data_IF_917957902641
#
_entry.id   IF_917957902641
#
_cell.length_a   1.000
_cell.length_b   1.000
_cell.length_c   1.000
_cell.angle_alpha   90.00
_cell.angle_beta   90.00
_cell.angle_gamma   90.00
#
_symmetry.space_group_name_H-M   'P 1'
#
loop_
_entity.id
_entity.type
_entity.pdbx_description
1 polymer ?
#
# COMPACT_ATOMS: atom_id res chain seq x y z
N UNK A 1 27.89 42.55 -13.43
CA UNK A 1 26.80 41.42 -13.14
C UNK A 1 26.77 40.21 -13.22
N UNK A 2 27.39 39.84 -11.78
CA UNK A 2 27.62 38.57 -10.95
C UNK A 2 26.36 37.77 -11.21
N UNK A 3 25.66 36.74 -11.71
CA UNK A 3 24.82 35.61 -11.23
C UNK A 3 25.51 34.76 -11.21
N UNK A 4 24.72 34.85 -9.48
CA UNK A 4 25.22 33.75 -8.89
C UNK A 4 24.25 32.56 -9.32
N UNK A 5 25.12 31.37 -9.87
CA UNK A 5 24.01 30.39 -9.95
C UNK A 5 23.67 29.62 -8.57
N UNK A 6 22.99 29.97 -7.87
CA UNK A 6 22.53 29.08 -6.65
C UNK A 6 22.03 27.58 -6.92
N UNK A 7 22.92 26.59 -6.87
CA UNK A 7 22.44 25.56 -7.05
C UNK A 7 21.39 24.72 -6.03
N UNK A 8 20.25 24.30 -7.05
CA UNK A 8 18.65 24.41 -6.81
C UNK A 8 18.61 22.75 -5.69
N UNK A 9 18.53 23.00 -3.96
CA UNK A 9 18.57 21.90 -3.87
C UNK A 9 17.62 20.87 -3.91
N UNK A 10 18.28 19.79 -3.92
CA UNK A 10 18.08 18.27 -4.59
C UNK A 10 16.89 18.15 -3.52
N UNK A 11 15.65 18.03 -4.20
CA UNK A 11 14.61 17.82 -3.44
C UNK A 11 15.00 16.19 -3.03
N UNK A 12 14.98 16.18 -1.36
CA UNK A 12 15.00 15.06 -0.90
C UNK A 12 13.68 14.09 -1.50
N UNK A 13 13.77 12.72 -2.13
CA UNK A 13 12.73 12.12 -2.38
C UNK A 13 12.36 11.77 -1.51
N UNK A 14 10.79 12.69 -1.05
CA UNK A 14 9.95 11.93 0.37
C UNK A 14 9.71 10.45 0.49
N UNK A 15 10.06 10.15 1.37
CA UNK A 15 9.45 8.19 1.54
C UNK A 15 7.83 8.94 1.91
N UNK A 16 7.06 7.75 1.35
CA UNK A 16 5.42 7.60 1.72
C UNK A 16 5.65 6.72 3.13
N UNK A 17 4.45 7.61 3.99
CA UNK A 17 3.63 6.49 4.78
C UNK A 17 3.21 5.21 4.35
N UNK A 18 3.54 4.25 4.20
CA UNK A 18 2.66 3.18 3.94
C UNK A 18 1.60 1.87 4.89
N UNK A 19 0.40 2.13 4.45
CA UNK A 19 -0.13 1.19 4.84
C UNK A 19 0.38 -0.52 4.34
N UNK A 20 0.52 -1.54 4.94
CA UNK A 20 0.72 -2.40 4.00
C UNK A 20 -0.77 -3.60 4.62
N UNK A 21 -0.97 -3.85 3.50
CA UNK A 21 -2.38 -4.62 3.91
C UNK A 21 -2.14 -5.91 3.02
N UNK A 22 -2.59 -7.19 3.02
CA UNK A 22 -2.52 -8.57 2.96
C UNK A 22 -2.96 -9.59 4.05
N UNK A 23 -2.32 -10.82 3.70
CA UNK A 23 -2.60 -12.29 5.06
C UNK A 23 -1.21 -11.50 5.68
N UNK A 24 -2.29 -12.44 7.23
CA UNK A 24 -1.45 -12.40 8.34
C UNK A 24 -0.18 -12.94 7.63
N UNK A 25 0.11 -14.06 7.27
CA UNK A 25 1.15 -14.79 7.53
C UNK A 25 2.53 -13.98 6.14
N UNK A 26 1.93 -12.98 5.89
CA UNK A 26 2.93 -11.84 5.14
C UNK A 26 3.54 -10.95 5.78
N UNK A 27 3.16 -10.77 7.04
CA UNK A 27 3.47 -9.98 8.09
C UNK A 27 5.28 -9.83 8.26
N UNK A 28 5.38 -10.87 8.19
CA UNK A 28 7.27 -11.34 8.12
C UNK A 28 7.75 -10.67 7.13
N UNK A 29 7.41 -10.84 6.17
CA UNK A 29 7.74 -10.26 4.52
C UNK A 29 7.54 -8.26 4.70
N UNK A 30 6.56 -8.04 5.11
CA UNK A 30 6.71 -6.76 5.33
C UNK A 30 6.94 -5.77 7.22
N UNK A 31 7.59 -6.71 7.33
CA UNK A 31 8.43 -6.25 8.81
C UNK A 31 9.99 -6.69 7.67
N UNK A 32 10.29 -7.36 7.10
CA UNK A 32 11.93 -7.37 6.49
C UNK A 32 11.74 -5.97 5.47
N UNK A 33 10.54 -5.95 4.45
CA UNK A 33 10.49 -4.63 4.01
C UNK A 33 10.82 -3.40 4.96
N UNK A 34 10.05 -3.03 6.20
CA UNK A 34 10.26 -1.68 6.75
C UNK A 34 11.72 -1.88 7.86
N UNK A 35 12.14 -2.95 8.34
CA UNK A 35 13.60 -3.32 8.91
C UNK A 35 14.71 -3.32 8.87
N UNK A 36 14.99 -4.00 7.27
CA UNK A 36 16.13 -4.40 6.52
C UNK A 36 16.05 -3.15 5.25
N UNK A 37 14.74 -3.18 5.14
CA UNK A 37 14.87 -1.76 4.01
C UNK A 37 15.03 -0.32 4.11
N UNK A 38 14.31 -0.10 5.09
CA UNK A 38 13.47 1.19 5.84
C UNK A 38 12.61 1.87 4.96
N UNK A 39 11.82 0.54 4.69
CA UNK A 39 10.40 1.33 3.92
C UNK A 39 9.73 1.68 5.42
N UNK A 40 9.23 2.99 5.30
CA UNK A 40 7.75 3.90 6.37
C UNK A 40 6.78 2.96 6.09
N UNK A 41 6.69 1.65 6.79
CA UNK A 41 5.50 0.89 7.22
C UNK A 41 4.94 0.98 8.58
N UNK A 42 3.75 1.78 8.54
CA UNK A 42 2.76 2.03 9.46
C UNK A 42 2.14 1.38 10.10
N UNK A 43 1.50 0.12 9.54
CA UNK A 43 0.61 -0.99 9.75
C UNK A 43 0.92 -1.49 11.22
N UNK A 44 0.41 -1.19 12.25
CA UNK A 44 0.68 -1.79 13.46
C UNK A 44 0.35 -3.17 13.10
N UNK A 45 -0.93 -3.92 12.56
CA UNK A 45 -1.01 -5.19 12.62
C UNK A 45 0.59 -5.91 11.97
N UNK A 46 1.85 -5.69 11.65
CA UNK A 46 2.08 -6.37 11.60
C UNK A 46 3.16 -6.57 12.64
N UNK A 47 2.88 -6.16 13.64
CA UNK A 47 3.90 -6.80 15.04
C UNK A 47 3.05 -7.28 16.10
N UNK A 48 1.73 -7.77 15.48
CA UNK A 48 0.97 -8.28 16.34
C UNK A 48 1.11 -9.83 16.74
N UNK A 49 0.99 -10.21 17.76
CA UNK A 49 1.08 -11.98 18.15
C UNK A 49 -0.20 -12.23 17.80
N UNK A 50 -0.79 -13.19 17.09
CA UNK A 50 -2.06 -13.56 16.51
C UNK A 50 -2.51 -14.52 17.89
N UNK A 51 -1.74 -14.98 18.74
CA UNK A 51 -1.74 -15.25 19.34
C UNK A 51 -2.36 -15.07 21.08
N UNK A 52 -2.12 -13.62 20.70
CA UNK A 52 -2.18 -12.81 22.31
C UNK A 52 -3.88 -12.40 22.48
N UNK A 53 -4.24 -12.46 23.28
CA UNK A 53 -5.67 -12.16 23.90
C UNK A 53 -5.86 -10.83 22.76
N UNK A 54 -5.45 -10.20 22.49
CA UNK A 54 -6.35 -8.60 21.95
C UNK A 54 -6.55 -9.01 20.35
N UNK A 55 -5.44 -9.91 20.04
CA UNK A 55 -5.96 -10.21 18.72
C UNK A 55 -7.26 -11.69 18.29
N UNK A 56 -7.07 -12.37 19.35
CA UNK A 56 -7.96 -12.94 19.99
C UNK A 56 -9.08 -12.43 19.97
N UNK A 57 -9.23 -11.88 20.95
CA UNK A 57 -10.63 -11.21 21.64
C UNK A 57 -10.83 -9.60 21.57
N UNK A 58 -10.15 -9.03 20.75
CA UNK A 58 -10.86 -7.23 20.63
C UNK A 58 -10.23 -6.88 19.16
N UNK A 59 -11.07 -7.97 18.08
CA UNK A 59 -11.40 -8.26 17.04
C UNK A 59 -11.81 -6.69 16.42
N UNK A 60 -12.64 -6.01 17.05
CA UNK A 60 -13.50 -4.37 17.02
C UNK A 60 -11.85 -3.57 17.06
N UNK A 61 -11.37 -3.48 17.78
CA UNK A 61 -10.64 -2.55 17.90
C UNK A 61 -9.04 -3.18 17.05
N UNK A 62 -9.15 -3.82 16.91
CA UNK A 62 -7.80 -4.79 15.94
C UNK A 62 -8.47 -4.00 14.57
N UNK A 63 -9.91 -4.02 14.02
CA UNK A 63 -10.24 -3.38 12.67
C UNK A 63 -10.13 -2.19 13.06
N UNK A 64 -10.62 -1.37 13.67
CA UNK A 64 -10.28 0.41 14.19
C UNK A 64 -8.79 0.96 13.93
N UNK A 65 -8.18 0.12 14.35
CA UNK A 65 -6.58 0.19 14.09
C UNK A 65 -6.47 0.06 12.57
N UNK A 66 -6.33 -0.96 12.04
CA UNK A 66 -5.90 -1.24 10.48
C UNK A 66 -6.64 -0.25 9.45
N UNK A 67 -8.43 0.43 9.66
CA UNK A 67 -8.66 1.31 9.36
C UNK A 67 -7.98 2.83 9.49
N UNK A 68 -7.82 2.84 11.04
CA UNK A 68 -6.90 4.33 11.23
C UNK A 68 -5.69 4.34 10.40
N UNK A 69 -4.93 3.51 10.40
CA UNK A 69 -4.08 3.13 9.96
C UNK A 69 -3.62 3.44 8.23
N UNK A 70 -4.59 2.58 7.71
CA UNK A 70 -4.65 2.67 6.16
C UNK A 70 -5.51 4.24 5.96
N UNK A 71 -6.08 4.94 7.02
CA UNK A 71 -6.46 6.14 6.52
C UNK A 71 -5.44 7.23 6.76
N UNK A 72 -4.62 7.03 7.49
CA UNK A 72 -3.46 8.08 8.38
C UNK A 72 -2.18 7.61 6.61
N UNK A 73 -1.97 6.86 6.36
CA UNK A 73 -0.89 6.33 5.65
C UNK A 73 -1.28 7.14 4.33
N UNK A 74 0.20 7.66 4.00
CA UNK A 74 0.18 8.38 2.43
C UNK A 74 -0.41 7.41 1.10
N UNK A 75 0.09 6.01 1.18
CA UNK A 75 -0.17 4.93 0.44
C UNK A 75 -0.36 3.63 0.94
N UNK A 76 -1.67 3.16 0.39
CA UNK A 76 -1.75 1.53 1.21
C UNK A 76 -1.16 0.90 -0.31
N UNK A 77 -0.32 -0.01 0.37
CA UNK A 77 0.10 -1.49 -0.53
C UNK A 77 -0.44 -3.04 -0.22
N UNK A 78 -1.27 -3.40 -1.02
CA UNK A 78 -2.06 -4.89 -1.32
C UNK A 78 -1.26 -5.94 -1.66
N UNK A 79 -0.37 -6.30 -0.53
CA UNK A 79 0.27 -7.88 -1.68
C UNK A 79 -0.18 -8.91 -1.32
N UNK A 80 -0.31 -9.88 -2.53
CA UNK A 80 -0.94 -11.21 -3.40
C UNK A 80 0.38 -11.97 -2.95
N UNK A 81 0.33 -12.85 -1.89
CA UNK A 81 1.45 -13.97 -2.38
C UNK A 81 1.42 -15.03 -3.65
N UNK A 82 0.02 -15.04 -3.73
CA UNK A 82 -0.19 -16.29 -4.59
C UNK A 82 -1.61 -15.70 -5.54
N UNK A 83 -2.00 -16.36 -6.55
CA UNK A 83 -3.20 -15.93 -7.55
C UNK A 83 -4.91 -16.25 -6.32
N UNK A 84 -4.64 -17.43 -5.48
CA UNK A 84 -5.76 -18.40 -4.74
C UNK A 84 -5.93 -17.81 -3.50
N UNK A 85 -5.11 -16.69 -3.26
CA UNK A 85 -5.32 -16.00 -2.03
C UNK A 85 -6.71 -15.04 -2.20
N UNK A 86 -7.36 -15.37 -0.98
CA UNK A 86 -8.41 -14.25 -0.68
C UNK A 86 -8.08 -13.64 -0.09
N UNK A 87 -8.07 -11.84 0.17
CA UNK A 87 -7.98 -11.29 0.22
C UNK A 87 -9.47 -9.92 1.20
N UNK A 88 -10.17 -10.80 1.20
CA UNK A 88 -11.41 -10.45 1.80
C UNK A 88 -11.39 -9.28 2.90
N UNK A 89 -10.63 -9.07 4.04
CA UNK A 89 -10.10 -8.21 4.84
C UNK A 89 -9.70 -6.68 4.04
N UNK A 90 -8.74 -7.11 3.21
CA UNK A 90 -7.99 -5.74 2.69
C UNK A 90 -8.53 -5.16 1.53
N UNK A 91 -10.21 -5.74 1.08
CA UNK A 91 -11.03 -4.56 -0.02
C UNK A 91 -11.70 -3.92 1.33
N UNK A 92 -12.09 -3.78 2.45
CA UNK A 92 -12.55 -3.21 3.70
C UNK A 92 -10.96 -1.46 3.93
N UNK A 93 -9.75 -2.48 3.86
CA UNK A 93 -9.04 -0.73 3.77
C UNK A 93 -8.61 -0.66 2.99
N UNK A 94 -8.66 -1.21 1.77
CA UNK A 94 -8.65 -0.24 0.20
C UNK A 94 -9.66 0.46 -0.33
N UNK A 95 -11.42 0.46 0.42
CA UNK A 95 -12.33 0.95 0.73
C UNK A 95 -12.11 2.16 1.41
N UNK A 96 -11.79 2.33 2.51
CA UNK A 96 -11.38 3.11 3.55
C UNK A 96 -9.89 3.86 2.91
N UNK A 97 -9.24 3.71 2.51
CA UNK A 97 -7.83 4.06 1.35
C UNK A 97 -8.45 4.91 0.53
N UNK A 98 -8.78 4.77 -0.36
CA UNK A 98 -10.01 4.96 -1.60
C UNK A 98 -10.65 6.38 -1.00
N UNK A 99 -11.36 6.13 -0.53
CA UNK A 99 -12.59 6.90 0.29
C UNK A 99 -11.65 8.67 0.92
N UNK A 100 -10.29 7.86 1.73
CA UNK A 100 -9.31 8.85 2.05
C UNK A 100 -8.67 9.94 1.03
N UNK A 101 -8.93 9.34 -0.29
CA UNK A 101 -8.18 10.06 -1.27
C UNK A 101 -6.90 9.60 -1.65
N UNK A 102 -6.56 8.66 -0.99
CA UNK A 102 -5.01 7.77 -1.00
C UNK A 102 -5.30 7.26 -2.32
N UNK A 103 -3.61 6.53 -2.31
CA UNK A 103 -3.25 5.89 -3.68
C UNK A 103 -3.30 4.21 -3.19
N UNK A 104 -3.99 3.17 -4.00
CA UNK A 104 -4.07 2.21 -3.26
C UNK A 104 -2.77 1.55 -4.72
N UNK A 105 -1.93 0.62 -4.58
CA UNK A 105 -1.44 -0.18 -5.34
C UNK A 105 -1.45 -1.88 -4.67
N UNK A 106 -2.18 -2.43 -5.90
CA UNK A 106 -2.09 -3.83 -5.99
C UNK A 106 -1.01 -4.49 -6.10
N UNK A 107 -0.03 -5.18 -5.44
CA UNK A 107 0.97 -6.18 -6.10
C UNK A 107 0.85 -7.72 -6.46
N UNK A 108 0.41 -7.85 -7.44
CA UNK A 108 -0.32 -8.96 -7.91
C UNK A 108 -1.79 -9.34 -7.94
N UNK A 109 -1.89 -9.81 -8.87
CA UNK A 109 -3.48 -9.97 -8.80
C UNK A 109 -3.94 -11.56 -7.68
N UNK A 110 -4.71 -11.81 -7.60
CA UNK A 110 -5.51 -12.49 -7.45
C UNK A 110 -6.48 -12.84 -7.03
N UNK A 111 -7.81 -14.09 -6.82
CA UNK A 111 -8.67 -14.29 -7.01
C UNK A 111 -9.95 -13.34 -6.26
N UNK A 112 -9.60 -12.64 -5.30
CA UNK A 112 -10.48 -11.33 -4.97
C UNK A 112 -10.62 -10.41 -5.79
N UNK A 113 -9.82 -10.21 -6.82
CA UNK A 113 -10.25 -9.10 -7.61
C UNK A 113 -10.31 -9.33 -8.70
N UNK A 114 -10.21 -10.70 -9.06
CA UNK A 114 -11.20 -10.99 -10.40
C UNK A 114 -12.91 -11.16 -10.22
N UNK A 115 -13.55 -10.87 -11.39
CA UNK A 115 -14.95 -11.10 -11.73
C UNK A 115 -14.97 -12.63 -11.88
N UNK A 116 -16.14 -13.22 -11.86
CA UNK A 116 -16.71 -14.07 -12.27
C UNK A 116 -16.39 -14.69 -13.40
N UNK A 117 -16.65 -13.95 -14.51
CA UNK A 117 -15.55 -13.89 -16.09
C UNK A 117 -14.46 -13.62 -16.37
N UNK A 118 -13.82 -13.89 -15.04
CA UNK A 118 -12.04 -13.96 -15.09
C UNK A 118 -11.56 -11.99 -15.81
N UNK A 119 -12.46 -11.26 -15.76
CA UNK A 119 -12.09 -9.80 -15.96
C UNK A 119 -11.75 -9.42 -14.50
N UNK A 120 -11.35 -8.21 -14.78
CA UNK A 120 -10.80 -7.20 -12.84
C UNK A 120 -12.11 -6.52 -12.82
N UNK A 121 -12.25 -6.33 -10.97
CA UNK A 121 -13.42 -6.02 -10.74
C UNK A 121 -13.31 -4.68 -10.98
N UNK A 122 -14.07 -3.99 -10.92
CA UNK A 122 -14.49 -3.17 -11.75
C UNK A 122 -14.27 -1.64 -10.99
N UNK A 123 -13.84 -1.54 -9.31
CA UNK A 123 -13.25 -0.51 -9.02
C UNK A 123 -11.84 -0.59 -8.88
N UNK A 124 -10.92 -1.84 -9.90
CA UNK A 124 -9.93 -1.95 -10.23
C UNK A 124 -9.42 -1.14 -11.23
N UNK A 125 -10.40 -0.17 -11.80
CA UNK A 125 -10.19 0.91 -12.98
C UNK A 125 -10.43 2.23 -12.00
N UNK A 126 -10.46 2.39 -10.76
CA UNK A 126 -10.95 3.64 -10.31
C UNK A 126 -9.18 5.06 -10.72
N UNK A 127 -8.96 5.67 -10.78
CA UNK A 127 -8.04 6.38 -11.14
C UNK A 127 -6.77 6.39 -9.88
N UNK A 128 -7.14 6.45 -8.95
CA UNK A 128 -6.21 6.44 -7.42
C UNK A 128 -5.93 4.85 -7.00
N UNK A 129 -6.36 3.77 -8.39
CA UNK A 129 -5.78 2.18 -7.64
C UNK A 129 -4.78 1.49 -8.80
N UNK A 130 -3.88 1.09 -8.49
CA UNK A 130 -2.56 0.97 -9.30
C UNK A 130 -2.32 -0.58 -9.40
N UNK A 131 -2.56 -1.13 -10.72
CA UNK A 131 -2.31 -2.71 -10.23
C UNK A 131 -0.48 -2.95 -10.48
N UNK A 132 -0.16 -3.16 -10.01
CA UNK A 132 1.64 -3.55 -10.39
C UNK A 132 1.90 -5.23 -10.12
N UNK A 133 2.01 -5.98 -11.47
CA UNK A 133 2.84 -7.39 -11.31
C UNK A 133 3.85 -7.57 -11.52
N UNK A 134 4.08 -8.17 -10.68
CA UNK A 134 5.77 -8.91 -10.18
C UNK A 134 6.14 -10.29 -10.29
N UNK A 135 7.29 -10.52 -9.93
CA UNK A 135 7.34 -12.30 -10.40
C UNK A 135 8.56 -12.42 -9.28
N UNK A 136 9.01 -13.55 -9.25
CA UNK A 136 10.32 -14.31 -8.54
C UNK A 136 10.11 -13.91 -6.96
N UNK A 137 10.98 -14.82 -5.78
CA UNK A 137 11.30 -14.32 -4.70
C UNK A 137 11.88 -13.14 -4.31
N UNK A 138 11.92 -12.26 -4.99
CA UNK A 138 12.17 -10.76 -4.75
C UNK A 138 10.66 -10.02 -5.17
N UNK A 139 9.36 -10.46 -5.41
CA UNK A 139 8.60 -9.83 -6.05
C UNK A 139 8.12 -8.93 -5.17
N UNK A 140 7.60 -8.93 -3.56
CA UNK A 140 7.43 -7.83 -2.67
C UNK A 140 8.00 -6.46 -2.89
N UNK A 141 9.51 -7.02 -2.38
CA UNK A 141 10.67 -5.63 -3.09
C UNK A 141 10.73 -5.27 -4.06
N UNK A 142 10.43 -5.39 -5.52
CA UNK A 142 10.04 -5.01 -6.37
C UNK A 142 8.84 -3.96 -6.54
N UNK A 143 8.21 -5.06 -6.15
CA UNK A 143 6.40 -3.94 -6.59
C UNK A 143 6.68 -2.64 -5.54
N UNK A 144 7.06 -2.99 -3.87
CA UNK A 144 7.02 -1.50 -3.12
C UNK A 144 7.71 -0.46 -3.78
N UNK A 145 9.21 -1.01 -4.59
CA UNK A 145 9.62 0.03 -5.12
C UNK A 145 9.43 0.35 -6.19
N UNK A 146 8.45 -0.18 -6.90
CA UNK A 146 7.50 0.59 -7.77
C UNK A 146 6.63 1.37 -7.58
N UNK A 147 5.74 0.70 -7.10
CA UNK A 147 4.80 1.81 -5.92
C UNK A 147 5.31 3.04 -5.62
N UNK A 148 6.20 3.15 -4.60
CA UNK A 148 6.94 4.33 -4.53
C UNK A 148 6.89 5.49 -5.75
N UNK A 149 7.90 4.42 -6.36
CA UNK A 149 8.41 5.40 -7.71
C UNK A 149 6.93 6.45 -8.46
N UNK A 150 6.51 5.49 -8.52
CA UNK A 150 4.79 5.72 -9.18
C UNK A 150 4.21 6.94 -8.20
N UNK A 151 4.42 6.92 -7.08
CA UNK A 151 3.42 7.23 -6.44
C UNK A 151 4.21 9.28 -6.40
N UNK A 152 5.72 8.83 -6.44
CA UNK A 152 6.97 9.98 -5.93
C UNK A 152 7.00 10.68 -7.60
N UNK A 153 6.48 10.05 -8.48
CA UNK A 153 6.16 10.62 -10.04
C UNK A 153 4.89 11.76 -9.63
N UNK A 154 3.44 10.90 -9.34
CA UNK A 154 2.52 11.52 -8.98
C UNK A 154 2.24 12.97 -8.62
N UNK A 155 3.25 12.49 -7.19
CA UNK A 155 3.46 13.78 -6.73
C UNK A 155 4.24 15.09 -7.18
N UNK A 156 5.27 14.89 -7.68
CA UNK A 156 6.40 15.82 -8.49
C UNK A 156 5.25 16.27 -9.72
N UNK A 157 4.67 15.84 -10.63
CA UNK A 157 3.44 16.16 -11.16
C UNK A 157 2.31 16.78 -10.91
N UNK A 158 2.26 16.93 -9.79
CA UNK A 158 0.71 17.55 -8.61
C UNK A 158 -0.49 17.12 -8.94
N UNK A 159 -0.31 15.65 -9.42
CA UNK A 159 -1.75 14.85 -9.23
C UNK A 159 -2.39 14.55 -7.85
N UNK A 160 -2.09 14.45 -6.92
CA UNK A 160 -2.27 14.66 -5.40
C UNK A 160 -3.50 16.09 -5.39
N UNK A 161 -3.61 16.78 -6.35
CA UNK A 161 -4.60 17.93 -5.47
C UNK A 161 -5.46 18.41 -6.76
N UNK A 162 -5.99 17.66 -7.54
CA UNK A 162 -6.92 18.03 -8.69
C UNK A 162 -7.62 17.43 -9.78
N UNK A 163 -7.76 16.08 -9.26
CA UNK A 163 -8.71 15.08 -9.72
C UNK A 163 -9.74 14.13 -8.31
N UNK A 164 -10.24 14.99 -7.46
CA UNK A 164 -11.47 14.88 -6.48
C UNK A 164 -12.50 14.85 -7.17
N UNK A 165 -13.16 14.52 -8.25
CA UNK A 165 -14.75 14.41 -8.47
C UNK A 165 -14.88 13.21 -9.64
#
# INVERSE_FOLDING_TARGET
MITLNIPRPKRRRLMPSIYAAGKTWHAGVFRQLRDLLGYNIIARWIDLDPESDFVKNEKGRLWSQCLEDATSADITIVYCGNANEEQRGALVEIGHALAAGKFVYLLNSCKTFEADDGSDVAFTQYPRFVSIETSGPKAARVGYRLAIQDWQQRQARGWLGKEAI
#
